data_IF_842212547848
#
_entry.id   IF_842212547848
#
_cell.length_a   1.000
_cell.length_b   1.000
_cell.length_c   1.000
_cell.angle_alpha   90.00
_cell.angle_beta   90.00
_cell.angle_gamma   90.00
#
_symmetry.space_group_name_H-M   'P 1'
#
loop_
_entity.id
_entity.type
_entity.pdbx_description
1 polymer ?
#
# COMPACT_ATOMS: atom_id res chain seq x y z
N UNK A 1 -13.76 18.90 -11.02
CA UNK A 1 -13.13 17.86 -11.61
C UNK A 1 -12.50 17.65 -10.35
N UNK A 2 -13.08 16.06 -9.52
CA UNK A 2 -12.38 15.76 -8.34
C UNK A 2 -11.22 14.28 -8.60
N UNK A 3 -10.00 15.04 -8.26
CA UNK A 3 -8.88 14.40 -8.76
C UNK A 3 -9.23 12.39 -7.97
N UNK A 4 -8.66 11.62 -9.16
CA UNK A 4 -9.08 10.48 -8.98
C UNK A 4 -8.07 9.97 -7.08
N UNK A 5 -9.03 9.50 -6.35
CA UNK A 5 -8.75 9.00 -4.94
C UNK A 5 -7.45 8.09 -4.98
N UNK A 6 -6.79 7.30 -6.30
CA UNK A 6 -6.26 6.29 -6.09
C UNK A 6 -5.28 6.82 -7.56
N UNK A 7 -4.06 6.28 -7.11
CA UNK A 7 -3.13 6.22 -8.51
C UNK A 7 -2.66 5.13 -9.18
N UNK A 8 -2.77 4.55 -10.01
CA UNK A 8 -2.78 2.84 -10.92
C UNK A 8 -0.82 2.56 -10.44
N UNK A 9 -0.66 1.81 -10.17
CA UNK A 9 0.65 1.17 -10.24
C UNK A 9 0.38 -0.39 -10.79
N UNK A 10 1.37 -0.87 -11.46
CA UNK A 10 1.66 -2.11 -11.91
C UNK A 10 3.02 -2.55 -11.24
N UNK A 11 2.37 -4.04 -10.98
CA UNK A 11 3.79 -5.10 -10.22
C UNK A 11 3.51 -6.03 -11.15
N UNK A 12 4.97 -6.75 -11.83
CA UNK A 12 5.13 -7.87 -12.31
C UNK A 12 5.25 -8.78 -11.44
N UNK A 13 5.80 -9.05 -10.62
CA UNK A 13 6.05 -9.86 -9.01
C UNK A 13 7.58 -9.86 -9.05
N UNK A 14 8.09 -8.80 -9.65
CA UNK A 14 9.81 -8.75 -9.41
C UNK A 14 9.48 -6.77 -9.39
N UNK A 15 9.23 -6.22 -10.17
CA UNK A 15 9.47 -4.38 -10.25
C UNK A 15 7.97 -3.85 -9.94
N UNK A 16 7.92 -2.91 -10.02
CA UNK A 16 7.15 -1.72 -9.91
C UNK A 16 6.98 -0.79 -10.51
N UNK A 17 6.07 -0.23 -11.27
CA UNK A 17 5.93 0.64 -12.53
C UNK A 17 4.59 1.47 -12.10
N UNK A 18 4.60 3.07 -12.55
CA UNK A 18 3.72 4.11 -12.45
C UNK A 18 3.28 3.84 -14.24
N UNK A 19 3.84 3.43 -15.36
CA UNK A 19 3.44 2.83 -16.71
C UNK A 19 3.01 1.71 -16.51
N UNK A 20 2.04 1.67 -17.51
CA UNK A 20 1.22 0.19 -18.15
C UNK A 20 2.58 -0.69 -18.45
N UNK A 21 2.96 -2.08 -17.81
CA UNK A 21 3.75 -2.90 -18.19
C UNK A 21 2.95 -4.48 -18.64
N UNK A 22 2.90 -4.78 -19.99
CA UNK A 22 2.32 -5.56 -20.46
C UNK A 22 2.24 -7.11 -19.24
N UNK A 23 1.15 -7.88 -19.03
CA UNK A 23 0.90 -8.81 -18.42
C UNK A 23 1.02 -8.28 -16.87
N UNK A 24 1.78 -7.21 -16.27
CA UNK A 24 1.76 -6.82 -14.90
C UNK A 24 -0.14 -7.10 -14.38
N UNK A 25 0.27 -6.93 -13.14
CA UNK A 25 -1.67 -6.76 -11.90
C UNK A 25 -1.02 -5.12 -11.70
N UNK A 26 -2.35 -4.64 -12.13
CA UNK A 26 -2.56 -3.83 -12.37
C UNK A 26 -3.43 -3.13 -10.41
N UNK A 27 -3.15 -2.00 -9.70
CA UNK A 27 -3.66 -2.15 -8.56
C UNK A 27 -3.82 -0.06 -8.63
N UNK A 28 -4.86 0.19 -7.42
CA UNK A 28 -4.91 1.74 -7.21
C UNK A 28 -4.22 1.46 -5.63
N UNK A 29 -3.61 2.99 -5.71
CA UNK A 29 -2.71 2.67 -4.52
C UNK A 29 -2.71 4.21 -4.07
N UNK A 30 -2.85 4.94 -2.52
CA UNK A 30 -2.77 6.02 -2.31
C UNK A 30 -2.00 7.25 -3.18
N UNK A 31 -2.41 8.30 -3.42
CA UNK A 31 -1.38 8.99 -4.58
C UNK A 31 -0.65 9.85 -3.83
N UNK A 32 -0.60 9.91 -2.74
CA UNK A 32 0.05 10.80 -1.75
C UNK A 32 1.84 10.64 -1.99
N UNK A 33 2.46 9.09 -1.77
CA UNK A 33 3.63 8.91 -1.78
C UNK A 33 4.34 9.45 -3.35
N UNK A 34 3.35 9.09 -4.14
CA UNK A 34 3.56 9.57 -5.66
C UNK A 34 3.67 10.96 -6.00
N UNK A 35 3.48 12.12 -5.18
CA UNK A 35 2.58 13.32 -5.63
C UNK A 35 3.64 14.05 -4.33
N UNK A 36 3.99 13.40 -3.50
CA UNK A 36 5.12 14.11 -2.78
C UNK A 36 6.94 14.31 -3.44
N UNK A 37 6.79 15.34 -2.90
CA UNK A 37 8.32 16.50 -3.65
C UNK A 37 8.84 15.73 -4.30
N UNK A 38 9.82 15.20 -4.01
CA UNK A 38 11.16 13.83 -3.86
C UNK A 38 10.99 12.60 -3.52
N UNK A 39 11.32 11.85 -4.09
CA UNK A 39 10.90 10.15 -4.53
C UNK A 39 12.57 9.93 -3.03
N UNK A 40 12.37 8.76 -2.27
CA UNK A 40 13.20 8.32 -1.62
C UNK A 40 14.10 7.39 -2.37
N UNK A 41 15.12 7.73 -3.18
CA UNK A 41 16.12 6.89 -3.76
C UNK A 41 16.67 5.86 -3.22
N UNK A 42 16.58 4.81 -3.76
CA UNK A 42 17.23 3.33 -3.18
C UNK A 42 16.73 2.60 -2.13
N UNK A 43 15.39 2.86 -1.72
CA UNK A 43 14.12 3.05 -0.77
C UNK A 43 13.91 1.40 -1.19
N UNK A 44 13.67 0.34 0.23
CA UNK A 44 12.91 -0.63 -0.37
C UNK A 44 11.66 -0.71 -0.13
N UNK A 45 10.58 -1.27 -1.16
CA UNK A 45 9.46 -1.52 -0.87
C UNK A 45 8.92 -3.41 -1.05
N UNK A 46 8.16 -3.65 0.51
CA UNK A 46 7.75 -4.79 0.14
C UNK A 46 6.31 -4.67 -0.17
N UNK A 47 6.38 -5.59 -1.19
CA UNK A 47 4.87 -5.84 -1.70
C UNK A 47 4.30 -7.42 -1.61
N UNK A 48 3.45 -7.05 -0.59
CA UNK A 48 2.26 -8.38 -0.61
C UNK A 48 0.98 -7.95 -1.42
N UNK A 49 1.20 -9.12 -2.22
CA UNK A 49 0.19 -8.32 -3.41
C UNK A 49 -0.07 -9.62 -3.98
N UNK A 50 -1.31 -9.74 -4.10
CA UNK A 50 -2.41 -10.95 -4.23
C UNK A 50 -1.66 -11.96 -6.03
N UNK A 51 -1.35 -13.22 -5.76
CA UNK A 51 -0.92 -14.03 -6.81
C UNK A 51 -1.05 -13.91 -8.31
N UNK A 52 -2.76 -14.07 -7.85
CA UNK A 52 -3.64 -13.92 -9.18
C UNK A 52 -5.46 -13.22 -9.04
N UNK A 53 -5.88 -13.35 -10.08
CA UNK A 53 -7.43 -13.23 -10.29
C UNK A 53 -8.39 -13.75 -8.47
N UNK A 54 -7.86 -15.07 -8.68
CA UNK A 54 -8.43 -16.58 -7.87
C UNK A 54 -8.50 -16.16 -6.50
N UNK A 55 -7.18 -15.70 -6.05
CA UNK A 55 -6.63 -15.06 -4.77
C UNK A 55 -7.82 -13.53 -4.22
N UNK A 56 -8.46 -13.40 -5.19
CA UNK A 56 -8.94 -12.25 -4.41
C UNK A 56 -9.96 -12.03 -2.81
N UNK A 57 -10.14 -11.03 -2.21
CA UNK A 57 -10.41 -11.25 -0.77
C UNK A 57 -11.12 -9.60 -1.27
N UNK A 58 -12.77 -9.68 -0.17
CA UNK A 58 -12.60 -8.49 0.08
C UNK A 58 -11.91 -7.63 1.06
N UNK A 59 -12.38 -6.19 1.18
CA UNK A 59 -11.42 -5.34 1.63
C UNK A 59 -12.05 -5.39 3.64
N UNK A 60 -13.51 -5.81 3.61
CA UNK A 60 -13.90 -5.89 5.12
C UNK A 60 -13.73 -7.48 5.77
N UNK A 61 -12.79 -8.20 5.02
CA UNK A 61 -12.63 -9.78 5.16
C UNK A 61 -11.39 -9.64 6.85
N UNK A 62 -12.33 -10.12 7.98
CA UNK A 62 -11.34 -10.00 9.05
C UNK A 62 -9.90 -10.02 8.89
N UNK A 63 -8.91 -10.96 8.44
CA UNK A 63 -7.72 -11.17 7.76
C UNK A 63 -7.12 -9.77 7.14
N UNK A 64 -7.72 -9.06 6.61
CA UNK A 64 -7.34 -7.80 6.13
C UNK A 64 -7.31 -6.27 7.32
N UNK A 65 -8.44 -6.51 7.67
CA UNK A 65 -8.94 -5.52 9.00
C UNK A 65 -7.88 -6.09 9.98
N UNK A 66 -7.38 -7.36 10.41
CA UNK A 66 -6.86 -7.74 11.52
C UNK A 66 -5.36 -6.88 10.85
N UNK A 67 -5.01 -7.47 9.95
CA UNK A 67 -3.47 -6.82 9.40
C UNK A 67 -3.15 -5.37 9.43
N UNK A 68 -4.03 -4.90 9.00
CA UNK A 68 -4.21 -3.29 9.52
C UNK A 68 -4.38 -2.69 10.86
N UNK A 69 -5.04 -3.30 11.48
CA UNK A 69 -5.15 -3.20 13.12
C UNK A 69 -3.38 -3.42 13.35
N UNK A 70 -3.18 -4.32 13.15
CA UNK A 70 -1.62 -5.08 13.35
C UNK A 70 -0.56 -3.74 13.05
N UNK A 71 -0.59 -3.26 11.37
CA UNK A 71 0.45 -2.41 11.13
C UNK A 71 0.03 -0.72 11.57
N UNK A 72 -1.19 -0.34 12.39
CA UNK A 72 -1.13 0.93 13.00
C UNK A 72 -0.84 0.81 14.72
N UNK A 73 -1.18 -0.94 15.21
CA UNK A 73 -0.89 -0.66 16.39
C UNK A 73 0.74 -1.39 16.56
N UNK A 74 1.73 -1.87 16.22
CA UNK A 74 2.86 -2.05 16.24
C UNK A 74 3.95 -2.13 14.80
N UNK A 75 3.57 -2.46 13.47
CA UNK A 75 4.04 -2.32 13.05
C UNK A 75 5.26 -1.27 11.86
N UNK A 76 4.18 0.41 11.62
CA UNK A 76 4.05 1.25 11.72
C UNK A 76 5.18 1.74 12.72
N UNK A 77 4.92 1.67 14.00
CA UNK A 77 6.00 2.38 14.84
C UNK A 77 7.39 1.28 15.08
N UNK A 78 7.08 0.60 14.65
CA UNK A 78 8.76 -0.78 14.63
C UNK A 78 9.59 -0.25 13.52
N UNK A 79 8.96 0.67 12.50
CA UNK A 79 9.74 1.34 11.65
C UNK A 79 10.34 2.59 11.72
N UNK A 80 9.52 3.15 12.49
CA UNK A 80 9.78 4.52 13.04
C UNK A 80 10.25 5.23 11.99
N UNK A 81 11.48 5.85 12.24
CA UNK A 81 12.17 6.83 11.26
C UNK A 81 12.54 6.36 9.79
N UNK A 82 12.26 5.05 9.91
CA UNK A 82 12.52 4.16 8.93
C UNK A 82 11.66 3.94 7.86
N UNK A 83 10.55 4.36 8.00
CA UNK A 83 8.99 3.98 7.26
C UNK A 83 9.67 5.24 6.66
N UNK A 84 9.04 5.25 4.52
CA UNK A 84 8.93 6.17 3.96
C UNK A 84 6.93 6.56 3.32
N UNK A 85 6.69 4.92 3.51
CA UNK A 85 4.85 5.33 3.53
C UNK A 85 4.38 3.96 3.67
N UNK A 86 3.29 3.95 3.69
CA UNK A 86 2.71 2.72 3.56
C UNK A 86 1.50 3.12 2.28
N UNK A 87 0.69 1.85 1.76
CA UNK A 87 -0.02 2.02 1.08
C UNK A 87 -0.77 0.82 0.87
N UNK A 88 -2.52 0.27 1.11
CA UNK A 88 -3.03 -0.55 0.45
C UNK A 88 -3.44 -0.19 -0.69
N UNK A 89 -3.41 -1.82 -1.38
CA UNK A 89 -3.72 -2.09 -3.18
C UNK A 89 -5.28 -1.98 -3.35
N UNK A 90 -5.76 -1.24 -3.99
CA UNK A 90 -7.29 -1.49 -4.44
C UNK A 90 -7.52 -2.69 -5.54
N UNK A 91 -8.40 -3.49 -5.92
CA UNK A 91 -8.56 -4.03 -7.31
C UNK A 91 -9.88 -3.10 -7.66
N UNK A 92 -10.37 -2.86 -7.23
CA UNK A 92 -11.73 -2.10 -7.68
C UNK A 92 -12.38 -1.47 -6.17
N UNK A 93 -13.72 -1.29 -6.40
CA UNK A 93 -14.31 -0.23 -4.79
C UNK A 93 -14.56 -1.24 -3.53
N UNK A 94 -14.26 -2.74 -4.06
CA UNK A 94 -14.37 -3.98 -2.50
C UNK A 94 -13.32 -4.02 -2.26
N UNK A 95 -12.30 -4.85 -3.54
CA UNK A 95 -11.31 -6.04 -4.07
C UNK A 95 -10.19 -5.23 -2.90
N UNK A 96 -9.60 -6.24 -2.12
CA UNK A 96 -8.49 -5.87 -1.44
C UNK A 96 -7.46 -6.49 -2.33
N UNK A 97 -6.07 -6.21 -3.08
CA UNK A 97 -5.46 -6.32 -3.77
C UNK A 97 -3.66 -6.59 -3.17
N UNK A 98 -3.25 -6.24 -1.71
CA UNK A 98 -2.59 -6.39 -1.21
C UNK A 98 -1.93 -5.04 -0.22
N UNK A 99 -1.13 -4.81 0.39
CA UNK A 99 -0.51 -3.63 0.42
C UNK A 99 1.20 -3.38 0.06
N UNK A 100 1.60 -2.54 0.03
CA UNK A 100 3.19 -2.07 -0.20
C UNK A 100 3.38 -0.89 1.01
N UNK A 101 4.68 -1.73 1.71
CA UNK A 101 5.18 -0.83 2.81
C UNK A 101 6.58 -0.06 2.69
N UNK A 102 6.81 0.40 2.32
CA UNK A 102 8.36 1.23 1.56
C UNK A 102 9.11 1.90 3.20
N UNK A 103 10.31 1.24 2.73
CA UNK A 103 11.31 1.09 4.19
C UNK A 103 12.51 1.53 3.18
N UNK A 104 13.61 2.69 3.94
CA UNK A 104 14.82 2.38 3.53
C UNK A 104 15.76 1.86 4.48
N UNK A 105 15.26 0.77 4.95
CA UNK A 105 15.60 0.01 5.25
C UNK A 105 14.82 -1.55 5.17
N UNK A 106 15.78 -2.81 4.82
CA UNK A 106 14.48 -4.01 4.67
C UNK A 106 14.33 -5.14 5.99
N UNK A 107 15.28 -4.61 7.16
CA UNK A 107 15.39 -5.56 8.32
C UNK A 107 14.23 -6.21 9.04
N UNK A 108 13.33 -5.62 8.84
CA UNK A 108 12.01 -5.62 9.41
C UNK A 108 10.78 -6.32 8.82
N UNK A 109 10.59 -6.27 7.56
CA UNK A 109 9.75 -6.84 6.20
C UNK A 109 9.65 -8.13 6.93
N UNK A 110 9.95 -8.96 6.77
CA UNK A 110 10.38 -10.17 8.21
C UNK A 110 8.64 -10.44 8.60
N UNK A 111 8.16 -9.00 9.62
CA UNK A 111 7.24 -9.36 10.35
C UNK A 111 6.18 -8.31 9.91
N UNK A 112 6.14 -7.82 8.69
CA UNK A 112 4.96 -7.29 7.41
C UNK A 112 3.52 -8.03 8.09
N UNK A 113 2.86 -7.39 8.95
CA UNK A 113 1.37 -8.39 8.70
C UNK A 113 0.94 -8.43 7.39
N UNK A 114 0.63 -7.54 6.23
CA UNK A 114 0.28 -8.55 5.32
C UNK A 114 0.89 -9.04 4.68
N UNK A 115 2.39 -9.73 4.86
CA UNK A 115 2.63 -10.78 4.53
C UNK A 115 1.91 -11.99 4.82
N UNK A 116 0.94 -12.29 6.01
CA UNK A 116 0.07 -13.12 6.67
C UNK A 116 -0.99 -13.72 5.05
N UNK A 117 -1.28 -12.44 4.43
CA UNK A 117 -2.51 -12.41 3.24
C UNK A 117 -1.86 -12.62 1.89
N UNK A 118 -1.08 -12.15 1.42
CA UNK A 118 -0.07 -12.29 0.56
C UNK A 118 1.83 -12.63 0.64
N UNK A 119 1.42 -13.79 -0.43
CA UNK A 119 3.68 -13.69 -0.31
C UNK A 119 3.84 -12.15 -0.62
N UNK A 120 4.97 -12.00 0.32
CA UNK A 120 5.67 -10.32 -0.02
C UNK A 120 7.18 -11.02 -0.79
N UNK A 121 7.17 -9.59 -1.45
CA UNK A 121 8.46 -9.32 -2.14
C UNK A 121 8.93 -8.34 -1.88
N UNK A 122 10.13 -8.16 -2.02
CA UNK A 122 11.39 -7.41 -1.50
C UNK A 122 11.49 -6.87 -2.82
N UNK A 123 10.77 -5.47 -3.24
CA UNK A 123 11.92 -4.64 -4.06
C UNK A 123 12.34 -3.46 -4.23
N UNK A 124 13.37 -2.87 -4.80
CA UNK A 124 14.19 -1.54 -4.54
C UNK A 124 13.93 -0.56 -5.33
N UNK A 125 13.17 -0.12 -4.81
CA UNK A 125 12.29 1.38 -5.70
C UNK A 125 12.64 2.71 -5.18
N UNK A 126 12.82 3.54 -6.18
CA UNK A 126 12.71 5.20 -6.52
C UNK A 126 11.45 5.84 -6.65
N UNK A 127 10.38 5.16 -6.50
CA UNK A 127 8.54 5.51 -6.59
C UNK A 127 8.21 6.73 -5.75
N UNK A 128 8.73 6.17 -4.97
CA UNK A 128 7.49 6.79 -3.47
C UNK A 128 8.72 7.70 -2.94
N UNK A 129 8.17 8.44 -2.12
CA UNK A 129 8.37 10.28 -1.52
C UNK A 129 7.93 9.84 0.24
N UNK A 130 8.46 10.41 0.82
CA UNK A 130 8.02 10.37 2.63
C UNK A 130 6.81 10.88 2.75
N UNK A 131 5.54 10.04 3.18
CA UNK A 131 4.68 10.29 3.28
C UNK A 131 4.42 10.30 5.11
N UNK A 132 4.02 11.24 5.82
CA UNK A 132 3.65 10.99 7.48
C UNK A 132 2.45 9.80 7.42
N UNK A 133 3.07 9.09 8.68
CA UNK A 133 2.03 7.78 8.80
C UNK A 133 0.48 8.30 9.22
N UNK A 134 -0.25 7.47 8.59
CA UNK A 134 -2.09 7.77 8.57
C UNK A 134 -2.32 8.05 10.20
N UNK A 135 -2.89 9.19 10.56
CA UNK A 135 -3.31 9.28 11.73
C UNK A 135 -3.96 8.03 12.33
N UNK A 136 -4.02 7.38 13.52
CA UNK A 136 -4.39 6.22 13.69
C UNK A 136 -6.17 5.63 13.21
N UNK A 137 -7.04 4.78 13.57
CA UNK A 137 -8.21 4.09 12.22
C UNK A 137 -9.08 5.56 11.92
N UNK A 138 -8.69 5.84 10.88
CA UNK A 138 -10.02 6.83 10.43
C UNK A 138 -10.78 5.69 9.40
N UNK A 139 -12.34 5.78 9.94
CA UNK A 139 -12.99 4.57 9.96
C UNK A 139 -13.24 5.17 8.08
N UNK A 140 -13.44 3.98 7.23
CA UNK A 140 -12.66 4.18 5.91
C UNK A 140 -14.10 3.98 5.15
N UNK A 141 -14.59 5.08 4.61
CA UNK A 141 -15.92 4.79 3.71
C UNK A 141 -16.10 4.28 2.40
N UNK A 142 -16.94 3.07 2.14
CA UNK A 142 -17.35 2.72 1.13
C UNK A 142 -17.16 3.53 -0.11
N UNK A 143 -15.73 3.97 -0.85
CA UNK A 143 -15.53 4.81 -1.82
C UNK A 143 -14.12 3.73 -2.72
N UNK A 144 -13.81 2.54 -2.28
CA UNK A 144 -12.80 1.82 -3.39
C UNK A 144 -11.32 2.86 -2.99
N UNK A 145 -11.22 3.93 -2.24
CA UNK A 145 -9.61 4.19 -2.12
C UNK A 145 -9.15 3.44 -1.12
N UNK A 146 -7.60 3.17 -1.99
CA UNK A 146 -6.67 2.90 -0.63
C UNK A 146 -6.53 3.04 0.85
N UNK A 147 -6.00 2.71 1.47
CA UNK A 147 -5.70 3.07 2.97
C UNK A 147 -4.18 3.42 2.55
N UNK A 148 -4.00 4.88 3.27
CA UNK A 148 -4.50 5.69 3.79
C UNK A 148 -5.65 6.79 3.56
N UNK A 149 -5.85 7.10 1.96
CA UNK A 149 -6.58 7.68 1.15
C UNK A 149 -7.69 8.51 1.55
N UNK A 150 -8.44 8.32 2.88
CA UNK A 150 -9.67 8.01 2.91
C UNK A 150 -10.05 9.83 3.48
N UNK A 151 -10.74 10.47 2.51
CA UNK A 151 -10.98 11.66 3.04
C UNK A 151 -12.03 12.16 3.94
N UNK A 152 -12.28 12.98 5.02
CA UNK A 152 -14.02 13.57 5.16
C UNK A 152 -13.58 14.54 4.80
N UNK A 153 -14.91 14.91 3.66
CA UNK A 153 -15.15 15.85 2.96
C UNK A 153 -15.75 16.78 4.48
N UNK A 154 -15.35 17.66 5.18
CA UNK A 154 -15.74 18.69 6.06
C UNK A 154 -16.96 19.06 5.72
N UNK A 155 -18.36 19.35 5.74
CA UNK A 155 -19.02 20.32 5.81
C UNK A 155 -19.52 20.83 7.38
#
# INVERSE_FOLDING_TARGET
>A
MTEPSYRFLWFDGESLSLEEVPGARRFGADPRPFEASEPVRGAWAHVCALPDDSARVPYDEPEVQGARAAALAWWIPLLGDSLVCLTTLSLDSVGYGGAITVARDPDRFRADPFARIFPGTLVRTDLFGEVDAPPGPVIERYAGAPWPAGSFASR
#
